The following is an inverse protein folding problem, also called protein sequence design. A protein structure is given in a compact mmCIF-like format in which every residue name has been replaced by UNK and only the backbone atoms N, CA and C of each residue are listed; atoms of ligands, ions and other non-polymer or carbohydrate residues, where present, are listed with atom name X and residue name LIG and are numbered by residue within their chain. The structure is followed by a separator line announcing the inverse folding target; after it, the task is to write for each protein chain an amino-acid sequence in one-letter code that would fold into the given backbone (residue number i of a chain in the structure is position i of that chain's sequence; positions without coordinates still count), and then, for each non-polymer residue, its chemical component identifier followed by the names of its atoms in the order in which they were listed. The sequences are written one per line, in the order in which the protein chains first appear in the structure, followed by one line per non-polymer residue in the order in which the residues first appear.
data_IF_637609476633
#
_entry.id   IF_637609476633
#
_cell.length_a   1.000
_cell.length_b   1.000
_cell.length_c   1.000
_cell.angle_alpha   90.00
_cell.angle_beta   90.00
_cell.angle_gamma   90.00
#
_symmetry.space_group_name_H-M   'P 1'
#
loop_
_entity.id
_entity.type
_entity.pdbx_description
1 polymer ?
#
# COMPACT_ATOMS: atom_id res chain seq x y z
N UNK A 1 28.09 10.05 -43.52
CA UNK A 1 27.97 8.78 -42.70
C UNK A 1 27.36 9.48 -41.71
N UNK A 2 25.44 9.33 -41.68
CA UNK A 2 24.54 9.48 -40.64
C UNK A 2 25.19 9.02 -39.51
N UNK A 3 25.19 9.55 -38.34
CA UNK A 3 25.17 9.02 -37.62
C UNK A 3 24.08 8.26 -36.75
N UNK A 4 23.71 7.18 -37.03
CA UNK A 4 22.35 6.71 -36.16
C UNK A 4 22.12 6.88 -34.85
N UNK A 5 21.91 8.12 -34.84
CA UNK A 5 21.00 8.30 -33.48
C UNK A 5 20.75 7.78 -32.82
N UNK A 6 21.42 7.10 -31.47
CA UNK A 6 20.98 5.87 -30.94
C UNK A 6 19.53 6.41 -29.85
N UNK A 7 18.81 6.35 -30.37
CA UNK A 7 17.61 6.71 -29.66
C UNK A 7 17.26 5.30 -28.29
N UNK A 8 17.36 6.36 -27.42
CA UNK A 8 17.46 5.46 -25.93
C UNK A 8 16.02 4.47 -25.87
N UNK A 9 16.00 3.64 -25.28
CA UNK A 9 14.74 2.78 -24.66
C UNK A 9 14.08 3.29 -24.28
N UNK A 10 14.05 4.45 -23.37
CA UNK A 10 13.25 5.71 -23.06
C UNK A 10 12.59 6.58 -23.82
N UNK A 11 13.47 6.77 -25.04
CA UNK A 11 12.66 7.56 -25.83
C UNK A 11 11.45 7.00 -26.38
N UNK A 12 11.28 5.77 -26.57
CA UNK A 12 10.01 4.52 -26.96
C UNK A 12 8.79 4.96 -26.01
N UNK A 13 7.83 5.73 -26.55
CA UNK A 13 6.76 5.56 -25.51
C UNK A 13 5.98 4.12 -24.97
N UNK A 14 6.09 3.39 -26.04
CA UNK A 14 5.74 1.97 -25.59
C UNK A 14 6.19 1.10 -24.47
N UNK A 15 7.70 0.93 -24.59
CA UNK A 15 8.70 0.85 -23.58
C UNK A 15 8.50 1.61 -22.36
N UNK A 16 8.66 2.94 -21.98
CA UNK A 16 8.45 3.44 -20.65
C UNK A 16 7.28 3.09 -20.20
N UNK A 17 5.76 3.62 -20.78
CA UNK A 17 4.25 2.89 -20.65
C UNK A 17 3.80 2.05 -19.99
N UNK A 18 5.02 0.31 -20.52
CA UNK A 18 5.42 -0.53 -20.53
C UNK A 18 5.59 -1.05 -19.12
N UNK A 19 6.64 -0.15 -18.67
CA UNK A 19 7.50 -0.45 -17.55
C UNK A 19 6.98 0.67 -16.18
N UNK A 20 5.87 1.44 -16.51
CA UNK A 20 5.39 1.80 -15.62
C UNK A 20 4.15 0.77 -15.33
N UNK A 21 3.14 0.60 -16.32
CA UNK A 21 2.40 -0.44 -15.81
C UNK A 21 2.46 -1.62 -14.94
N UNK A 22 4.01 -2.38 -14.84
CA UNK A 22 4.57 -3.65 -14.78
C UNK A 22 4.87 -2.71 -13.10
N UNK A 23 5.52 -1.79 -12.80
CA UNK A 23 5.55 -1.15 -11.54
C UNK A 23 4.53 -0.94 -10.75
N UNK A 24 3.48 -0.31 -11.18
CA UNK A 24 2.22 0.17 -10.53
C UNK A 24 1.04 -0.96 -10.55
N UNK A 25 1.48 -2.21 -11.44
CA UNK A 25 0.73 -3.38 -10.65
C UNK A 25 1.01 -3.77 -9.76
N UNK A 26 2.70 -3.64 -9.36
CA UNK A 26 3.72 -4.53 -8.19
C UNK A 26 3.10 -3.70 -7.18
N UNK A 27 2.83 -2.69 -7.19
CA UNK A 27 2.48 -1.47 -6.33
C UNK A 27 0.52 -1.78 -5.80
N UNK A 28 -0.09 -1.74 -7.05
CA UNK A 28 -1.55 -2.48 -6.44
C UNK A 28 -1.95 -3.51 -6.15
N UNK A 29 -0.83 -4.43 -5.89
CA UNK A 29 -1.16 -5.81 -5.57
C UNK A 29 -0.57 -5.65 -4.30
N UNK A 30 0.07 -5.37 -3.61
CA UNK A 30 0.98 -4.76 -2.46
C UNK A 30 -0.10 -4.22 -2.10
N UNK A 31 -0.87 -3.25 -2.16
CA UNK A 31 -2.26 -2.30 -1.61
C UNK A 31 -2.82 -3.03 -1.54
N UNK A 32 -3.28 -4.31 -2.41
CA UNK A 32 -4.43 -4.86 -2.07
C UNK A 32 -4.34 -5.95 -0.96
N UNK A 33 -3.36 -6.50 -0.72
CA UNK A 33 -2.61 -7.16 0.50
C UNK A 33 -2.70 -6.22 2.21
N UNK A 34 -2.37 -5.35 1.32
CA UNK A 34 -2.17 -4.72 2.82
C UNK A 34 -3.64 -4.44 3.58
N UNK A 35 -4.76 -4.40 3.00
CA UNK A 35 -5.96 -4.45 3.16
C UNK A 35 -6.65 -5.78 3.27
N UNK A 36 -6.63 -7.13 2.74
CA UNK A 36 -7.19 -7.87 2.08
C UNK A 36 -7.93 -8.39 3.66
N UNK A 37 -7.42 -8.32 4.74
CA UNK A 37 -7.59 -8.81 5.72
C UNK A 37 -9.12 -7.61 6.85
N UNK A 38 -8.59 -6.54 6.22
CA UNK A 38 -9.99 -5.60 7.03
C UNK A 38 -11.26 -5.92 7.00
N UNK A 39 -12.33 -6.50 5.71
CA UNK A 39 -13.46 -6.49 5.41
C UNK A 39 -13.77 -7.94 6.13
N UNK A 40 -12.69 -8.81 6.58
CA UNK A 40 -12.49 -10.18 6.84
C UNK A 40 -12.81 -10.13 8.43
N UNK A 41 -12.85 -9.09 9.39
CA UNK A 41 -12.65 -9.07 10.47
C UNK A 41 -13.75 -10.20 10.87
N UNK A 42 -15.25 -9.49 10.59
CA UNK A 42 -16.36 -10.63 11.53
C UNK A 42 -16.07 -11.99 10.95
N UNK A 43 -15.96 -12.13 10.09
CA UNK A 43 -15.86 -13.65 9.77
C UNK A 43 -14.88 -14.37 10.60
N UNK A 44 -13.19 -13.63 11.07
CA UNK A 44 -12.41 -14.00 11.79
C UNK A 44 -13.04 -14.10 13.36
N UNK A 45 -13.76 -13.09 13.69
CA UNK A 45 -14.62 -13.64 14.92
C UNK A 45 -15.39 -14.61 14.98
N UNK A 46 -16.21 -14.75 14.34
CA UNK A 46 -17.49 -15.53 14.10
C UNK A 46 -16.75 -17.37 13.85
N UNK A 47 -15.37 -17.27 12.89
CA UNK A 47 -15.49 -18.20 12.53
C UNK A 47 -13.97 -18.81 13.29
N UNK A 48 -13.08 -18.09 13.13
CA UNK A 48 -11.86 -18.48 13.65
C UNK A 48 -11.59 -17.81 15.42
N UNK A 49 -12.73 -17.79 16.20
CA UNK A 49 -12.37 -16.94 17.44
C UNK A 49 -11.47 -16.02 17.88
N UNK A 50 -11.30 -15.32 16.42
CA UNK A 50 -10.17 -14.03 17.16
C UNK A 50 -11.41 -12.99 17.85
N UNK A 51 -10.16 -12.57 18.77
CA UNK A 51 -10.55 -11.00 19.78
C UNK A 51 -10.39 -9.80 18.77
N UNK A 52 -10.96 -8.49 19.14
CA UNK A 52 -10.42 -7.47 18.15
C UNK A 52 -9.12 -7.28 18.45
N UNK A 53 -8.56 -7.29 19.95
CA UNK A 53 -7.47 -7.34 20.33
C UNK A 53 -6.17 -8.27 19.00
N UNK A 54 -6.69 -9.45 19.14
CA UNK A 54 -5.72 -10.36 17.96
C UNK A 54 -6.28 -9.83 16.38
N UNK A 55 -6.94 -9.06 16.25
CA UNK A 55 -7.00 -8.06 15.15
C UNK A 55 -6.32 -7.19 14.78
N UNK A 56 -5.84 -5.92 16.17
CA UNK A 56 -4.91 -4.99 16.10
C UNK A 56 -3.83 -5.65 16.37
N UNK A 57 -3.29 -6.89 16.78
CA UNK A 57 -2.00 -7.03 16.78
C UNK A 57 -1.62 -7.49 15.63
N UNK A 58 -2.32 -8.22 14.53
CA UNK A 58 -1.57 -8.66 13.30
C UNK A 58 -1.89 -7.40 12.28
N UNK A 59 -2.74 -5.99 12.33
CA UNK A 59 -2.35 -4.87 12.23
C UNK A 59 -1.41 -4.17 12.16
N UNK A 60 -0.83 -3.94 13.69
CA UNK A 60 0.47 -3.18 14.11
C UNK A 60 1.65 -4.05 13.91
N UNK A 61 1.77 -5.20 13.39
CA UNK A 61 2.48 -5.63 12.57
C UNK A 61 3.46 -5.02 11.69
N UNK A 62 2.68 -4.91 10.97
CA UNK A 62 3.04 -3.86 9.49
C UNK A 62 3.89 -2.67 9.56
N UNK A 63 4.35 -2.50 10.90
CA UNK A 63 5.30 -1.39 10.78
C UNK A 63 5.99 -1.91 11.81
N UNK A 64 6.13 -2.73 12.25
CA UNK A 64 7.52 -3.44 13.29
C UNK A 64 8.76 -3.12 12.84
N UNK A 65 8.76 -3.75 11.56
CA UNK A 65 9.95 -4.01 11.46
C UNK A 65 10.64 -2.72 10.42
N UNK A 66 9.69 -1.84 10.59
CA UNK A 66 10.04 -0.53 9.60
C UNK A 66 10.36 0.37 10.76
N UNK A 67 9.97 0.19 11.63
CA UNK A 67 10.12 1.21 12.64
C UNK A 67 11.39 1.09 13.69
N UNK A 68 10.87 -0.57 14.28
CA UNK A 68 12.02 -0.78 15.13
C UNK A 68 13.41 -0.96 14.67
N UNK A 69 13.21 -1.93 13.56
CA UNK A 69 14.80 -2.02 12.37
C UNK A 69 15.04 -1.07 11.56
N UNK A 70 14.64 -0.16 11.52
CA UNK A 70 15.00 1.02 10.29
C UNK A 70 14.97 0.43 8.82
N UNK A 71 13.91 -0.38 8.68
CA UNK A 71 14.26 -1.51 7.36
C UNK A 71 13.87 -0.72 5.99
N UNK A 72 12.83 0.45 5.92
CA UNK A 72 12.86 1.27 4.76
C UNK A 72 14.69 2.82 4.70
N UNK A 73 14.90 2.63 5.66
CA UNK A 73 15.97 3.22 5.39
C UNK A 73 17.26 2.53 4.79
N UNK A 74 17.24 1.10 5.84
CA UNK A 74 18.12 -0.20 5.15
C UNK A 74 18.05 -0.53 4.28
N UNK A 75 16.52 -0.20 3.53
CA UNK A 75 16.68 -0.63 1.51
C UNK A 75 16.98 0.38 0.89
N UNK A 76 16.63 1.81 1.44
CA UNK A 76 17.07 2.97 0.56
C UNK A 76 18.69 3.02 0.70
N UNK A 77 18.87 2.66 1.36
CA UNK A 77 20.59 2.31 1.54
C UNK A 77 20.84 1.07 -0.07
N UNK A 78 20.47 0.06 0.51
CA UNK A 78 20.74 -1.12 -0.69
C UNK A 78 20.26 -0.37 -2.01
N UNK A 79 18.79 0.15 -2.20
CA UNK A 79 18.53 0.27 -3.49
C UNK A 79 19.80 1.43 -3.90
N UNK A 80 20.48 2.51 -3.48
CA UNK A 80 21.26 3.32 -3.83
C UNK A 80 22.67 2.03 -3.96
N UNK A 81 23.31 0.95 -3.71
CA UNK A 81 23.97 0.69 -3.64
C UNK A 81 23.76 -0.69 -5.04
N UNK A 82 23.07 -0.82 -4.55
CA UNK A 82 22.36 -2.45 -5.76
C UNK A 82 21.55 -1.86 -6.97
N UNK A 83 21.04 -1.14 -6.53
CA UNK A 83 20.30 -0.66 -7.72
C UNK A 83 18.48 -0.93 -7.79
N UNK A 84 17.86 -0.90 -8.51
CA UNK A 84 16.23 -0.98 -8.63
C UNK A 84 16.17 -2.46 -8.84
N UNK A 85 17.02 -3.12 -9.87
CA UNK A 85 16.62 -4.51 -10.29
C UNK A 85 16.73 -5.38 -8.85
N UNK A 86 17.58 -5.36 -7.93
CA UNK A 86 18.16 -6.15 -7.03
C UNK A 86 17.37 -6.12 -6.10
N UNK A 87 16.81 -4.65 -5.54
CA UNK A 87 15.98 -4.28 -4.52
C UNK A 87 14.94 -4.42 -4.74
N UNK A 88 14.18 -4.61 -6.03
CA UNK A 88 12.40 -4.63 -6.87
C UNK A 88 12.63 -6.23 -6.16
N UNK A 89 13.56 -6.82 -7.10
CA UNK A 89 13.15 -8.69 -6.93
C UNK A 89 12.76 -8.71 -5.20
N UNK A 90 13.71 -8.59 -4.36
CA UNK A 90 13.92 -8.41 -2.95
C UNK A 90 12.99 -8.33 -2.52
N UNK A 91 12.44 -7.04 -2.64
CA UNK A 91 11.35 -6.48 -2.31
C UNK A 91 9.93 -7.33 -2.51
N UNK A 92 9.75 -7.79 -3.58
CA UNK A 92 9.06 -8.51 -4.37
C UNK A 92 8.95 -10.02 -3.67
N UNK A 93 10.32 -10.74 -3.37
CA UNK A 93 10.15 -12.00 -2.70
C UNK A 93 9.97 -11.88 -1.06
N UNK A 94 10.31 -10.71 -0.78
CA UNK A 94 9.62 -10.42 0.52
C UNK A 94 8.32 -10.18 1.32
N UNK A 95 7.81 -9.26 0.07
CA UNK A 95 5.51 -9.41 -0.28
C UNK A 95 5.34 -10.69 0.16
N UNK A 96 6.01 -11.53 -1.04
CA UNK A 96 5.23 -12.68 -1.54
C UNK A 96 5.38 -13.88 -0.47
N UNK A 97 6.86 -13.63 0.63
CA UNK A 97 7.12 -14.19 1.54
C UNK A 97 6.36 -14.32 3.01
N UNK A 98 6.14 -12.75 2.74
CA UNK A 98 4.98 -12.60 4.03
C UNK A 98 4.04 -12.97 3.71
N UNK A 99 3.33 -12.69 3.04
CA UNK A 99 2.08 -13.30 2.54
C UNK A 99 1.49 -14.43 2.46
N UNK A 100 2.69 -15.26 2.30
CA UNK A 100 2.27 -17.05 2.20
C UNK A 100 2.17 -17.13 3.78
N UNK A 101 3.05 -16.31 4.47
CA UNK A 101 2.77 -16.81 6.20
C UNK A 101 1.57 -16.39 6.58
N UNK A 102 1.16 -14.98 5.93
CA UNK A 102 -0.61 -14.91 6.33
C UNK A 102 -1.41 -15.73 5.89
N UNK A 103 -1.46 -15.97 4.87
CA UNK A 103 -2.31 -17.15 3.88
C UNK A 103 -2.36 -18.31 4.62
N UNK A 104 -1.09 -19.00 5.26
CA UNK A 104 -1.23 -20.14 6.03
C UNK A 104 -1.69 -19.92 7.60
N UNK A 105 -1.91 -18.34 8.10
CA UNK A 105 -2.49 -18.40 9.44
C UNK A 105 -3.77 -17.78 9.50
N UNK A 106 -4.44 -17.75 7.84
CA UNK A 106 -5.82 -17.50 8.19
C UNK A 106 -6.52 -19.03 7.30
N UNK A 107 -5.64 -19.86 6.63
CA UNK A 107 -5.64 -21.22 5.87
C UNK A 107 -6.80 -22.31 6.91
N UNK A 108 -7.82 -22.42 6.73
CA UNK A 108 -8.82 -23.82 6.93
C UNK A 108 -7.81 -25.63 6.83
N UNK A 109 -6.65 -25.19 5.05
CA UNK A 109 -5.96 -26.33 5.24
C UNK A 109 -5.08 -26.75 6.37
N UNK A 110 -4.23 -25.43 6.87
CA UNK A 110 -3.46 -25.86 7.95
C UNK A 110 -4.18 -25.33 9.24
N UNK A 111 -4.44 -26.27 10.22
CA UNK A 111 -5.11 -26.02 11.30
C UNK A 111 -3.70 -25.84 12.09
N UNK A 112 -3.89 -24.24 12.60
CA UNK A 112 -2.89 -24.10 13.93
C UNK A 112 -3.84 -23.91 15.39
N UNK A 113 -3.35 -24.92 15.71
CA UNK A 113 -2.97 -24.62 17.41
C UNK A 113 -2.13 -24.44 18.30
N UNK A 114 -2.86 -23.95 19.54
CA UNK A 114 -1.66 -23.31 20.77
C UNK A 114 -1.58 -21.71 20.48
N UNK A 115 -0.55 -21.70 21.26
CA UNK A 115 0.41 -20.49 21.49
C UNK A 115 1.40 -20.41 21.77
N UNK A 116 2.10 -19.61 21.07
CA UNK A 116 3.37 -18.57 20.58
C UNK A 116 3.29 -17.61 21.16
N UNK A 117 4.58 -17.29 22.38
CA UNK A 117 4.35 -15.93 23.27
C UNK A 117 3.43 -15.59 23.96
N UNK A 118 2.76 -16.47 24.07
CA UNK A 118 1.05 -15.70 24.66
C UNK A 118 0.30 -15.09 23.60
N UNK A 119 0.36 -15.55 22.59
CA UNK A 119 -0.40 -15.41 21.29
C UNK A 119 -1.00 -16.28 20.77
N UNK A 120 -2.19 -16.63 20.02
CA UNK A 120 -2.28 -17.68 19.14
C UNK A 120 -1.43 -18.20 18.15
N UNK A 121 -1.25 -18.95 17.89
CA UNK A 121 0.02 -19.65 16.51
C UNK A 121 -0.53 -18.96 15.50
N UNK A 122 -1.98 -19.01 15.22
CA UNK A 122 -2.44 -18.08 13.87
C UNK A 122 -2.03 -16.60 13.99
N UNK A 123 -2.37 -15.89 15.00
CA UNK A 123 -2.40 -14.57 15.17
C UNK A 123 -0.50 -13.77 15.16
N UNK A 124 0.51 -14.76 15.98
CA UNK A 124 1.91 -14.73 16.10
C UNK A 124 2.29 -15.12 14.25
N UNK A 125 1.92 -16.30 13.78
CA UNK A 125 2.32 -16.65 12.43
C UNK A 125 1.92 -15.22 11.12
N UNK A 126 0.40 -15.01 11.56
CA UNK A 126 0.42 -13.49 10.61
C UNK A 126 0.27 -12.43 11.00
N UNK A 127 0.87 -11.98 12.04
CA UNK A 127 1.61 -10.90 12.50
C UNK A 127 2.68 -10.61 11.98
N UNK A 128 3.32 -11.90 12.10
CA UNK A 128 5.31 -11.99 11.72
C UNK A 128 4.85 -11.98 9.55
N UNK A 129 4.46 -12.72 9.61
CA UNK A 129 3.77 -12.90 7.86
C UNK A 129 3.55 -11.19 7.35
N UNK A 130 2.83 -10.07 8.26
CA UNK A 130 2.25 -8.57 7.98
C UNK A 130 3.04 -8.08 7.52
N UNK A 131 4.42 -8.23 9.13
CA UNK A 131 5.55 -7.37 9.63
C UNK A 131 6.73 -7.79 8.55
N UNK A 132 7.12 -9.13 7.41
CA UNK A 132 7.83 -9.15 7.02
C UNK A 132 6.91 -8.60 5.23
N UNK A 133 6.00 -8.62 5.06
CA UNK A 133 5.17 -8.13 3.96
C UNK A 133 5.47 -6.44 3.99
N UNK A 134 5.20 -5.73 5.05
CA UNK A 134 5.17 -4.73 5.45
C UNK A 134 6.83 -3.44 4.83
N UNK A 135 7.94 -4.57 5.12
CA UNK A 135 9.38 -4.04 4.91
C UNK A 135 9.16 -4.11 3.29
N UNK A 136 9.12 -5.33 2.67
CA UNK A 136 8.99 -5.77 1.06
C UNK A 136 8.12 -4.35 0.43
N UNK A 137 7.01 -3.81 0.78
CA UNK A 137 5.71 -3.28 0.10
C UNK A 137 6.60 -1.79 0.27
N UNK A 138 6.91 -1.74 1.70
CA UNK A 138 7.93 -0.10 1.71
C UNK A 138 8.88 -0.06 0.89
N UNK A 139 9.86 -0.69 0.64
CA UNK A 139 10.98 -0.91 0.03
C UNK A 139 10.97 -1.28 -1.47
N UNK A 140 9.31 -1.90 -2.01
CA UNK A 140 9.15 -1.74 -3.42
C UNK A 140 8.25 -0.54 -3.44
N UNK A 141 7.93 0.58 -2.74
CA UNK A 141 7.28 1.69 -3.03
C UNK A 141 8.43 2.73 -3.54
N UNK A 142 9.78 2.57 -2.39
CA UNK A 142 11.02 3.44 -3.10
C UNK A 142 11.54 3.18 -4.53
N UNK A 143 11.68 1.70 -4.62
CA UNK A 143 11.41 1.65 -5.81
C UNK A 143 11.81 1.52 -6.93
N UNK A 144 9.92 1.41 -6.62
CA UNK A 144 8.79 1.99 -7.93
C UNK A 144 9.08 3.82 -8.05
N UNK A 145 9.22 4.39 -7.21
CA UNK A 145 9.39 6.08 -7.69
C UNK A 145 10.64 6.05 -8.24
N UNK A 146 11.55 5.31 -7.52
CA UNK A 146 13.01 5.73 -8.55
C UNK A 146 13.14 5.21 -10.15
N UNK A 147 12.47 4.03 -10.65
CA UNK A 147 12.16 3.55 -11.94
C UNK A 147 11.30 4.68 -12.50
N UNK A 148 10.22 4.70 -11.70
CA UNK A 148 9.65 5.92 -12.76
C UNK A 148 10.18 7.28 -13.13
N UNK A 149 10.59 7.69 -11.81
CA UNK A 149 12.01 8.65 -12.43
C UNK A 149 12.89 8.61 -13.17
N UNK A 150 13.58 7.49 -13.40
CA UNK A 150 14.74 6.90 -14.57
C UNK A 150 14.09 6.97 -15.46
N UNK A 151 12.72 6.13 -15.76
CA UNK A 151 12.12 6.23 -17.22
C UNK A 151 11.20 7.49 -17.77
N UNK A 152 11.21 8.23 -16.84
CA UNK A 152 10.28 9.48 -17.03
C UNK A 152 11.05 10.74 -16.75
N UNK A 153 12.24 10.76 -16.60
CA UNK A 153 12.35 11.73 -16.22
C UNK A 153 12.86 13.33 -17.58
N UNK A 154 12.60 14.08 -17.76
CA UNK A 154 12.51 15.18 -18.66
C UNK A 154 11.35 14.99 -19.54
N UNK A 155 9.89 14.01 -19.58
CA UNK A 155 9.16 13.51 -19.92
C UNK A 155 7.92 13.36 -19.06
N UNK A 156 7.17 13.32 -19.10
CA UNK A 156 5.61 13.05 -18.17
C UNK A 156 5.64 13.25 -16.97
N UNK A 157 6.57 12.79 -16.42
CA UNK A 157 6.99 12.27 -15.16
C UNK A 157 6.11 12.84 -13.96
N UNK A 158 5.24 13.75 -14.13
CA UNK A 158 4.12 13.92 -12.87
C UNK A 158 2.91 13.12 -13.17
N UNK A 159 2.86 12.80 -14.66
CA UNK A 159 1.51 12.13 -15.07
C UNK A 159 1.94 10.62 -14.43
N UNK A 160 2.96 9.87 -14.89
CA UNK A 160 3.25 8.52 -14.40
C UNK A 160 3.55 8.68 -12.82
N UNK A 161 3.94 9.23 -12.37
CA UNK A 161 3.67 8.91 -10.72
C UNK A 161 2.54 9.41 -10.13
N UNK A 162 1.56 10.14 -10.39
CA UNK A 162 -0.10 9.99 -10.78
C UNK A 162 -0.78 9.12 -10.64
N UNK A 163 -0.40 8.19 -12.09
CA UNK A 163 -1.31 7.16 -12.48
C UNK A 163 -0.90 5.73 -11.60
N UNK A 164 0.47 5.78 -11.80
CA UNK A 164 1.26 4.94 -10.65
C UNK A 164 0.73 4.86 -9.00
N UNK A 165 -0.06 5.73 -8.33
CA UNK A 165 -0.85 6.06 -6.85
C UNK A 165 -1.96 5.62 -7.47
N UNK A 166 -3.12 5.96 -8.41
CA UNK A 166 -3.81 5.95 -8.93
C UNK A 166 -4.51 4.82 -8.99
N UNK A 167 -3.27 3.92 -9.29
CA UNK A 167 -3.09 2.50 -9.74
C UNK A 167 -3.02 1.54 -8.07
N UNK A 168 -2.46 2.07 -7.21
CA UNK A 168 -2.31 1.97 -5.87
C UNK A 168 -3.47 1.60 -5.30
N UNK A 169 -3.97 2.85 -5.10
CA UNK A 169 -5.27 3.21 -4.53
C UNK A 169 -6.41 2.17 -5.16
N UNK A 170 -6.64 2.05 -6.49
CA UNK A 170 -7.69 1.07 -7.27
C UNK A 170 -6.98 -0.27 -6.18
N UNK A 171 -5.65 -0.73 -5.94
CA UNK A 171 -5.38 -1.76 -4.94
C UNK A 171 -6.33 -1.69 -3.77
N UNK A 172 -5.93 -0.65 -3.06
CA UNK A 172 -7.16 -0.29 -1.70
C UNK A 172 -8.63 -0.61 -1.68
N UNK A 173 -8.50 -0.51 -2.67
CA UNK A 173 -10.19 0.09 -3.01
C UNK A 173 -10.94 -1.36 -3.45
N UNK A 174 -10.11 -2.73 -4.31
CA UNK A 174 -10.53 -3.58 -4.56
C UNK A 174 -10.48 -5.08 -3.00
N UNK A 175 -9.01 -4.31 -2.11
CA UNK A 175 -8.99 -5.41 -0.75
C UNK A 175 -10.30 -4.86 -0.12
N UNK A 176 -10.88 -3.47 -0.04
CA UNK A 176 -12.35 -3.12 1.16
C UNK A 176 -13.15 -3.90 -0.01
N UNK A 177 -13.15 -3.61 -0.99
CA UNK A 177 -14.90 -4.19 -1.64
C UNK A 177 -14.49 -5.43 -1.96
N UNK A 178 -13.76 -6.24 -2.21
CA UNK A 178 -14.06 -7.25 -2.82
C UNK A 178 -13.76 -9.27 -1.63
N UNK A 179 -12.81 -8.82 -1.02
CA UNK A 179 -13.08 -10.26 0.39
C UNK A 179 -14.34 -10.63 0.94
N UNK A 180 -15.14 -9.74 1.45
CA UNK A 180 -16.31 -10.35 1.84
C UNK A 180 -17.17 -10.80 1.07
N UNK A 181 -17.45 -10.20 -0.08
CA UNK A 181 -18.08 -11.02 -1.26
C UNK A 181 -17.41 -12.63 -1.73
N UNK A 182 -16.27 -12.05 -1.88
CA UNK A 182 -15.27 -13.56 -2.37
C UNK A 182 -15.54 -15.01 -1.09
N UNK A 183 -15.29 -14.31 0.01
CA UNK A 183 -14.98 -15.19 1.24
C UNK A 183 -16.64 -15.93 1.50
N UNK A 184 -17.54 -15.27 1.35
CA UNK A 184 -19.01 -15.67 1.47
C UNK A 184 -19.67 -16.07 0.22
N UNK A 185 -19.52 -15.75 -0.52
CA UNK A 185 -20.48 -15.77 -2.36
C UNK A 185 -19.84 -16.63 -3.22
N UNK A 186 -18.57 -16.24 -3.47
CA UNK A 186 -18.16 -16.68 -4.96
C UNK A 186 -17.14 -18.43 -4.58
N UNK A 187 -16.95 -18.22 -3.93
CA UNK A 187 -15.87 -19.32 -3.04
C UNK A 187 -16.23 -19.81 -1.91
N UNK A 188 -16.89 -19.30 -1.10
CA UNK A 188 -17.54 -20.31 0.44
C UNK A 188 -19.29 -19.81 0.48
N UNK A 189 -19.57 -19.95 1.82
CA UNK A 189 -21.14 -19.35 2.04
C UNK A 189 -21.30 -18.94 3.34
N UNK A 190 -22.27 -18.47 3.49
CA UNK A 190 -22.16 -17.31 4.75
C UNK A 190 -21.74 -18.62 5.76
N UNK A 191 -22.58 -20.03 5.83
CA UNK A 191 -21.97 -20.90 7.30
C UNK A 191 -21.03 -21.25 6.79
N UNK A 192 -20.02 -21.60 5.66
CA UNK A 192 -18.59 -22.22 5.64
C UNK A 192 -17.82 -20.85 4.59
N UNK A 193 -17.56 -19.85 5.25
CA UNK A 193 -16.84 -18.91 4.68
C UNK A 193 -15.25 -19.03 4.25
N UNK A 194 -14.66 -19.06 2.61
CA UNK A 194 -13.54 -19.34 1.82
C UNK A 194 -12.59 -18.43 2.72
N UNK A 195 -12.48 -18.13 4.26
CA UNK A 195 -12.02 -16.66 4.29
C UNK A 195 -10.69 -16.73 4.04
N UNK A 196 -9.15 -17.61 3.51
CA UNK A 196 -8.02 -17.41 3.14
C UNK A 196 -7.85 -17.57 2.04
N UNK A 197 -9.38 -17.20 0.79
CA UNK A 197 -9.20 -17.30 -0.90
C UNK A 197 -9.16 -15.76 -1.15
N UNK A 198 -9.33 -14.78 -0.39
CA UNK A 198 -8.72 -13.42 -0.57
C UNK A 198 -7.80 -13.41 -0.60
N UNK A 199 -6.89 -13.88 0.50
CA UNK A 199 -5.27 -13.67 0.77
C UNK A 199 -4.79 -14.17 -0.47
N UNK A 200 -5.09 -15.62 -0.72
CA UNK A 200 -4.80 -16.64 -2.03
C UNK A 200 -4.62 -15.67 -3.25
N UNK A 201 -5.57 -14.77 -3.18
CA UNK A 201 -6.10 -14.07 -4.63
C UNK A 201 -4.94 -13.13 -4.54
N UNK A 202 -4.72 -12.07 -3.38
CA UNK A 202 -3.58 -11.52 -3.79
C UNK A 202 -2.27 -12.15 -3.32
N UNK A 203 -2.02 -13.23 -3.08
CA UNK A 203 -0.59 -14.03 -2.86
C UNK A 203 -0.15 -14.70 -4.79
N UNK A 204 -1.15 -14.87 -5.54
CA UNK A 204 -1.32 -15.43 -6.91
C UNK A 204 -1.24 -14.11 -7.40
N UNK A 205 -1.80 -12.73 -7.14
CA UNK A 205 -0.89 -11.57 -8.18
C UNK A 205 -0.11 -10.71 -7.57
N UNK A 206 0.36 -11.30 -6.09
CA UNK A 206 2.18 -10.67 -6.19
C UNK A 206 2.93 -11.71 -6.71
N UNK A 207 2.66 -12.98 -6.65
CA UNK A 207 3.74 -13.84 -7.75
C UNK A 207 3.51 -13.43 -9.33
N UNK A 208 2.56 -12.64 -9.87
CA UNK A 208 2.51 -12.31 -11.09
C UNK A 208 2.75 -11.08 -11.64
N UNK A 209 2.84 -10.23 -10.02
CA UNK A 209 3.65 -8.99 -10.12
C UNK A 209 4.91 -9.15 -10.36
N UNK A 210 5.72 -10.08 -9.81
CA UNK A 210 6.96 -10.55 -9.63
C UNK A 210 7.43 -11.02 -10.65
N UNK A 211 6.53 -12.46 -11.41
CA UNK A 211 7.15 -12.38 -13.47
C UNK A 211 7.17 -11.36 -14.00
N UNK A 212 6.01 -10.29 -13.46
CA UNK A 212 6.45 -9.30 -14.47
C UNK A 212 7.32 -8.44 -14.57
N UNK A 213 7.85 -8.25 -12.85
CA UNK A 213 8.98 -7.55 -12.18
C UNK A 213 10.65 -7.99 -13.42
N UNK A 214 10.76 -9.57 -13.13
CA UNK A 214 11.90 -10.37 -13.65
C UNK A 214 11.64 -9.40 -15.53
N UNK A 215 10.55 -9.27 -15.76
CA UNK A 215 10.54 -9.34 -17.42
C UNK A 215 11.31 -7.66 -16.97
N UNK A 216 10.58 -6.76 -16.50
CA UNK A 216 11.10 -5.18 -16.04
C UNK A 216 12.39 -5.37 -16.14
N UNK A 217 12.86 -6.32 -15.51
CA UNK A 217 14.56 -6.26 -15.15
C UNK A 217 15.22 -6.50 -16.48
N UNK A 218 14.38 -7.11 -17.62
CA UNK A 218 15.20 -7.29 -18.97
C UNK A 218 15.37 -6.06 -19.74
N UNK A 219 14.01 -5.40 -19.86
CA UNK A 219 13.47 -3.86 -20.19
C UNK A 219 14.86 -3.16 -19.56
N UNK A 220 15.13 -3.00 -18.17
CA UNK A 220 16.04 -1.90 -17.81
C UNK A 220 17.27 -2.28 -17.87
N UNK A 221 17.77 -3.34 -18.08
CA UNK A 221 19.36 -3.53 -18.77
C UNK A 221 19.50 -3.18 -20.00
N UNK A 222 18.26 -3.54 -21.00
CA UNK A 222 18.33 -2.74 -22.54
C UNK A 222 18.40 -1.52 -22.36
N UNK A 223 17.97 -0.60 -21.33
CA UNK A 223 17.55 0.48 -21.41
C UNK A 223 19.50 1.05 -20.93
N UNK A 224 19.77 0.58 -20.00
CA UNK A 224 21.21 1.46 -19.83
C UNK A 224 22.44 0.94 -21.05
N UNK A 225 22.23 -0.53 -21.36
CA UNK A 225 22.82 -0.49 -22.96
C UNK A 225 22.86 0.57 -23.76
N UNK A 226 21.43 1.13 -23.99
CA UNK A 226 21.17 1.69 -25.19
C UNK A 226 21.79 3.42 -24.74
N UNK A 227 21.80 3.43 -23.26
CA UNK A 227 22.13 4.85 -22.56
C UNK A 227 23.36 4.85 -22.76
N UNK A 228 24.46 3.98 -22.57
CA UNK A 228 26.37 3.63 -22.76
C UNK A 228 26.26 3.97 -21.18
N UNK A 229 25.21 3.59 -20.12
CA UNK A 229 25.58 3.98 -18.65
C UNK A 229 26.39 2.36 -18.02
N UNK A 230 27.35 2.48 -17.81
CA UNK A 230 28.12 1.48 -17.39
C UNK A 230 27.26 1.27 -16.05
N UNK A 231 27.54 0.13 -15.38
CA UNK A 231 26.84 0.13 -13.32
C UNK A 231 27.97 1.27 -12.51
N UNK A 232 28.21 1.96 -13.02
CA UNK A 232 29.09 3.00 -12.09
C UNK A 232 27.99 4.03 -11.77
N UNK A 233 27.12 3.52 -10.62
CA UNK A 233 26.43 4.90 -10.13
C UNK A 233 26.60 6.17 -9.71
N UNK A 234 25.96 6.88 -10.80
CA UNK A 234 26.87 8.46 -10.50
C UNK A 234 26.97 9.07 -8.95
N UNK A 235 28.14 9.05 -8.24
CA UNK A 235 28.22 9.11 -7.47
C UNK A 235 28.11 10.32 -6.75
N UNK A 236 27.02 11.37 -7.26
CA UNK A 236 26.82 12.35 -6.65
C UNK A 236 25.16 12.28 -6.14
N UNK A 237 24.75 11.33 -5.75
CA UNK A 237 23.63 11.31 -5.16
C UNK A 237 23.89 10.51 -4.07
N UNK A 238 24.54 9.47 -3.67
CA UNK A 238 24.91 8.43 -2.81
C UNK A 238 24.39 9.18 -1.09
N UNK A 239 23.33 8.63 -0.69
CA UNK A 239 22.99 9.27 0.37
C UNK A 239 23.58 8.72 1.69
N UNK A 240 24.61 9.82 2.71
CA UNK A 240 25.18 9.39 4.04
C UNK A 240 24.74 9.54 4.94
N UNK A 241 24.65 8.26 5.67
CA UNK A 241 24.20 8.75 7.14
C UNK A 241 24.64 10.00 7.61
N UNK A 242 25.33 11.12 7.28
CA UNK A 242 26.09 11.98 8.13
C UNK A 242 24.17 12.77 7.96
N UNK A 243 23.88 12.94 6.55
CA UNK A 243 22.89 13.45 6.31
C UNK A 243 21.15 13.51 6.56
N UNK A 244 21.35 12.17 7.64
CA UNK A 244 19.94 12.02 8.96
C UNK A 244 20.32 13.55 9.67
N UNK A 245 21.95 13.87 10.35
CA UNK A 245 21.52 14.73 11.13
C UNK A 245 20.93 16.15 10.74
N UNK A 246 21.22 16.03 9.53
CA UNK A 246 20.77 17.64 8.97
C UNK A 246 19.25 18.02 9.07
N UNK A 247 18.42 16.61 8.41
CA UNK A 247 17.42 16.34 8.53
C UNK A 247 16.56 16.39 9.85
N UNK A 248 17.04 15.49 10.87
CA UNK A 248 17.04 15.78 12.15
C UNK A 248 16.72 16.90 12.76
N UNK A 249 17.79 17.56 12.71
CA UNK A 249 18.40 19.35 13.07
C UNK A 249 16.98 20.02 12.12
N UNK A 250 16.33 19.56 11.62
CA UNK A 250 15.38 20.89 10.77
C UNK A 250 14.19 20.94 10.81
N UNK A 251 13.77 21.96 11.92
CA UNK A 251 12.94 22.06 12.40
C UNK A 251 11.44 22.54 11.39
N UNK A 252 11.36 22.42 10.43
CA UNK A 252 10.29 22.55 8.83
C UNK A 252 10.10 20.95 8.75
N UNK A 253 11.64 19.95 8.85
CA UNK A 253 11.38 18.31 9.03
C UNK A 253 10.12 17.89 9.95
N UNK A 254 10.26 18.39 11.68
CA UNK A 254 9.99 17.90 12.25
C UNK A 254 8.34 18.29 12.48
N UNK A 255 7.92 19.36 11.63
CA UNK A 255 6.58 20.37 11.57
C UNK A 255 5.94 19.20 10.32
N UNK A 256 6.46 19.02 9.02
CA UNK A 256 5.88 17.87 8.30
C UNK A 256 5.65 16.83 8.75
N UNK A 257 6.62 15.96 9.68
CA UNK A 257 6.92 14.54 10.39
C UNK A 257 5.60 14.55 11.26
N UNK A 258 5.18 15.79 12.25
CA UNK A 258 4.25 15.30 12.83
C UNK A 258 2.83 15.39 12.74
N UNK A 259 2.53 16.31 11.51
CA UNK A 259 1.63 16.50 10.66
C UNK A 259 1.19 15.14 10.08
N UNK A 260 2.27 14.82 9.43
CA UNK A 260 1.98 13.11 8.97
C UNK A 260 1.72 12.08 9.76
N UNK A 261 2.40 12.31 11.28
CA UNK A 261 2.04 11.17 11.73
C UNK A 261 0.30 11.80 12.69
N UNK A 262 0.12 12.54 12.68
CA UNK A 262 -1.52 12.52 13.22
C UNK A 262 -2.58 12.59 12.22
N UNK A 263 -1.95 12.85 11.04
CA UNK A 263 -2.98 12.85 9.78
C UNK A 263 -3.19 11.41 9.39
N UNK A 264 -2.22 10.41 9.22
CA UNK A 264 -2.10 9.17 9.29
C UNK A 264 -2.76 8.01 10.21
N UNK A 265 -2.50 8.96 11.54
CA UNK A 265 -3.29 7.96 13.06
C UNK A 265 -4.34 7.75 12.59
N UNK A 266 -5.23 9.04 11.97
CA UNK A 266 -6.87 8.87 11.51
C UNK A 266 -7.02 7.98 10.75
N UNK A 267 -6.75 8.37 9.46
CA UNK A 267 -6.73 7.77 8.49
C UNK A 267 -6.13 5.98 7.99
N UNK A 268 -5.01 5.39 8.92
CA UNK A 268 -4.77 3.91 8.85
C UNK A 268 -5.94 3.21 9.54
N UNK A 269 -5.96 3.44 11.01
CA UNK A 269 -6.82 2.75 11.45
C UNK A 269 -8.73 3.18 10.91
N UNK A 270 -8.81 4.20 10.64
CA UNK A 270 -10.11 3.79 10.11
C UNK A 270 -10.37 2.69 9.09
N UNK A 271 -9.62 2.71 8.13
CA UNK A 271 -9.36 1.90 6.99
C UNK A 271 -9.57 0.21 7.38
N UNK A 272 -8.55 -0.06 8.66
CA UNK A 272 -8.75 -1.34 8.83
C UNK A 272 -10.31 -2.05 9.58
N UNK A 273 -10.75 -0.34 10.33
CA UNK A 273 -11.83 -0.97 11.05
C UNK A 273 -13.15 -0.55 10.49
N UNK A 274 -12.94 0.08 9.25
CA UNK A 274 -14.16 0.86 8.52
C UNK A 274 -15.28 -0.84 8.22
N UNK A 275 -14.89 -1.21 7.87
CA UNK A 275 -16.13 -2.60 7.77
C UNK A 275 -16.67 -2.98 9.06
N UNK A 276 -16.08 -3.09 9.91
CA UNK A 276 -16.64 -3.46 10.74
C UNK A 276 -17.33 -2.31 12.10
N UNK A 277 -17.03 -1.19 11.69
CA UNK A 277 -17.70 0.21 11.97
C UNK A 277 -19.50 0.23 11.33
N UNK A 278 -19.24 -0.08 9.33
CA UNK A 278 -20.78 -0.04 8.94
C UNK A 278 -21.11 -1.01 9.56
N UNK A 279 -20.72 -2.31 9.75
CA UNK A 279 -21.78 -3.70 10.36
C UNK A 279 -21.97 -3.29 11.77
N UNK A 280 -21.44 -3.12 12.45
CA UNK A 280 -21.82 -2.80 14.16
C UNK A 280 -22.31 -1.72 14.61
N UNK A 281 -21.98 -0.49 13.78
CA UNK A 281 -22.41 1.30 14.42
C UNK A 281 -23.78 0.95 13.24
N UNK A 282 -23.76 1.36 12.09
CA UNK A 282 -24.57 1.30 11.37
C UNK A 282 -25.21 0.79 10.46
N UNK A 283 -25.83 -0.88 11.23
CA UNK A 283 -26.28 -1.59 10.55
C UNK A 283 -26.33 -2.08 9.34
N UNK A 284 -25.27 -1.58 8.44
CA UNK A 284 -24.80 -2.10 6.99
C UNK A 284 -24.92 -3.59 7.19
N UNK A 285 -25.71 -4.04 6.03
CA UNK A 285 -25.32 -5.93 5.71
C UNK A 285 -23.85 -5.74 5.86
N UNK A 286 -23.58 -7.08 5.52
CA UNK A 286 -22.56 -7.75 5.49
C UNK A 286 -21.97 -7.10 3.70
N UNK A 287 -23.08 -7.74 3.44
CA UNK A 287 -22.74 -7.26 1.70
C UNK A 287 -22.66 -6.15 1.50
N UNK A 288 -22.44 -4.85 1.79
CA UNK A 288 -22.44 -3.53 1.20
C UNK A 288 -21.32 -2.73 2.52
N UNK A 289 -21.20 -3.53 3.42
CA UNK A 289 -20.38 -3.11 4.25
C UNK A 289 -18.79 -2.71 4.16
N UNK A 290 -17.87 -3.35 2.75
CA UNK A 290 -16.77 -3.33 2.30
C UNK A 290 -16.84 -1.87 1.32
N UNK A 291 -17.97 -2.35 0.38
CA UNK A 291 -18.07 -1.05 -0.33
C UNK A 291 -18.36 0.36 0.06
N UNK A 292 -18.56 0.35 0.63
CA UNK A 292 -18.61 1.58 1.61
C UNK A 292 -17.13 2.56 1.91
N UNK A 293 -16.83 1.80 2.77
CA UNK A 293 -14.91 2.23 2.98
C UNK A 293 -14.76 2.06 1.83
N UNK A 294 -15.08 1.15 0.47
CA UNK A 294 -14.14 1.60 -0.58
C UNK A 294 -14.41 2.46 -1.64
N UNK A 295 -15.24 3.72 -1.30
CA UNK A 295 -15.45 4.88 -1.59
C UNK A 295 -14.50 5.84 -1.40
N UNK A 296 -13.47 5.77 -0.50
CA UNK A 296 -12.25 6.17 0.01
C UNK A 296 -11.50 6.50 -0.93
N UNK A 297 -10.81 5.06 -1.32
CA UNK A 297 -9.17 5.04 -2.15
C UNK A 297 -10.03 5.61 -3.29
N UNK A 298 -11.82 5.58 -3.94
CA UNK A 298 -11.92 5.39 -5.45
C UNK A 298 -11.91 6.99 -5.21
N UNK A 299 -12.78 7.59 -4.10
CA UNK A 299 -12.56 9.11 -4.48
C UNK A 299 -11.73 9.54 -4.51
N UNK A 300 -10.27 9.28 -3.61
CA UNK A 300 -8.81 9.49 -4.18
C UNK A 300 -7.94 9.57 -5.03
N UNK A 301 -8.58 8.82 -6.35
CA UNK A 301 -8.11 8.45 -7.64
C UNK A 301 -8.68 9.64 -8.55
N UNK A 302 -10.02 10.16 -7.97
CA UNK A 302 -10.13 11.41 -8.73
C UNK A 302 -10.18 12.60 -8.43
N UNK A 303 -9.73 12.81 -7.02
CA UNK A 303 -9.39 14.05 -5.87
C UNK A 303 -8.11 14.59 -5.67
N UNK A 304 -7.29 13.57 -6.01
CA UNK A 304 -5.75 13.77 -6.00
C UNK A 304 -5.22 14.82 -7.42
N UNK A 305 -5.99 14.56 -8.44
CA UNK A 305 -5.18 15.30 -9.51
C UNK A 305 -6.12 16.53 -9.67
N UNK A 306 -7.38 16.66 -9.00
CA UNK A 306 -8.15 17.80 -8.78
C UNK A 306 -7.31 18.68 -7.92
N UNK A 307 -7.25 18.31 -6.67
CA UNK A 307 -6.27 18.93 -5.70
C UNK A 307 -4.66 19.08 -6.12
N UNK A 308 -4.29 18.72 -6.71
CA UNK A 308 -3.08 18.99 -7.42
C UNK A 308 -2.89 19.88 -8.21
N UNK A 309 -4.01 20.12 -8.82
CA UNK A 309 -4.07 20.96 -10.17
C UNK A 309 -4.50 22.57 -9.37
N UNK A 310 -5.28 22.30 -8.49
CA UNK A 310 -5.92 23.66 -7.31
C UNK A 310 -4.57 24.12 -6.78
N UNK A 311 -3.74 23.09 -6.09
CA UNK A 311 -2.09 23.81 -5.28
C UNK A 311 -1.65 24.25 -6.91
N UNK A 312 -1.26 24.02 -7.85
CA UNK A 312 -0.52 24.37 -8.91
C UNK A 312 -0.84 25.89 -9.40
N UNK A 313 -1.98 25.72 -9.30
CA UNK A 313 -2.68 27.03 -9.43
C UNK A 313 -2.50 28.65 -8.83
N UNK A 314 -2.95 28.00 -7.24
CA UNK A 314 -2.91 28.58 -6.41
C UNK A 314 -1.81 28.78 -5.16
N UNK A 315 -1.13 27.84 -5.03
CA UNK A 315 0.22 27.84 -4.27
C UNK A 315 0.17 27.35 -2.88
N UNK A 316 -1.03 27.54 -2.48
CA UNK A 316 -1.81 28.02 -0.74
C UNK A 316 -1.70 26.29 -0.48
N UNK A 317 -0.36 25.39 -0.60
CA UNK A 317 -0.25 24.27 0.33
C UNK A 317 -0.65 23.94 1.45
N UNK A 318 -0.24 24.71 2.37
CA UNK A 318 -0.52 24.80 3.74
C UNK A 318 -2.16 25.47 4.05
N UNK A 319 -2.59 26.02 3.37
CA UNK A 319 -3.94 26.03 3.37
C UNK A 319 -4.92 24.60 3.12
N UNK A 320 -4.52 24.15 2.26
CA UNK A 320 -5.41 22.63 1.83
C UNK A 320 -5.02 21.78 2.92
N UNK A 321 -3.84 21.66 3.30
CA UNK A 321 -3.50 20.50 4.07
C UNK A 321 -4.45 21.06 5.92
N UNK A 322 -4.53 22.01 6.06
CA UNK A 322 -5.15 22.60 6.98
C UNK A 322 -6.77 22.29 7.26
N UNK A 323 -7.25 22.71 5.78
CA UNK A 323 -8.25 22.19 5.57
C UNK A 323 -9.11 20.71 5.65
N UNK A 324 -8.03 20.36 5.11
CA UNK A 324 -7.71 18.62 4.93
C UNK A 324 -8.15 17.82 6.60
N UNK A 325 -6.87 18.35 7.47
CA UNK A 325 -7.26 18.14 8.92
C UNK A 325 -8.46 18.20 9.38
N UNK A 326 -9.37 19.51 9.00
CA UNK A 326 -10.38 19.96 9.64
C UNK A 326 -11.75 19.55 9.21
N UNK A 327 -11.53 18.65 7.94
CA UNK A 327 -12.42 17.91 7.63
C UNK A 327 -12.20 16.11 8.27
N UNK A 328 -10.95 15.94 8.10
CA UNK A 328 -11.25 14.65 8.79
C UNK A 328 -11.11 14.42 10.33
N UNK A 329 -11.08 15.74 11.07
CA UNK A 329 -11.62 16.28 12.81
C UNK A 329 -13.19 15.92 12.94
N UNK A 330 -13.96 16.65 11.52
CA UNK A 330 -15.24 16.46 11.51
C UNK A 330 -15.87 15.17 11.48
N UNK A 331 -14.93 14.48 10.16
CA UNK A 331 -15.63 13.05 10.31
C UNK A 331 -15.44 12.52 11.07
N UNK A 332 -13.71 12.26 11.89
CA UNK A 332 -14.23 11.26 13.47
C UNK A 332 -15.12 11.63 14.30
N UNK A 333 -15.53 13.09 14.57
CA UNK A 333 -16.47 13.58 15.38
C UNK A 333 -17.87 12.60 15.23
N UNK A 334 -18.62 12.86 13.69
CA UNK A 334 -19.00 12.27 13.65
C UNK A 334 -19.23 11.05 13.80
N UNK A 335 -17.97 10.21 13.24
CA UNK A 335 -17.71 8.90 13.45
C UNK A 335 -18.39 8.41 15.09
N UNK A 336 -17.63 9.63 16.18
CA UNK A 336 -17.76 9.48 17.44
C UNK A 336 -18.71 9.72 18.37
N UNK A 337 -20.07 10.13 17.51
CA UNK A 337 -21.44 10.10 18.06
C UNK A 337 -22.24 8.95 18.06
N UNK A 338 -22.60 8.05 19.15
CA UNK A 338 -23.39 6.76 19.16
C UNK A 338 -24.97 6.76 18.11
N UNK A 339 -25.24 8.63 18.77
CA UNK A 339 -26.85 8.31 18.15
C UNK A 339 -26.86 8.87 16.61
N UNK A 340 -25.79 9.12 15.91
CA UNK A 340 -25.41 8.63 14.34
C UNK A 340 -25.48 7.89 13.96
N UNK A 341 -26.36 6.60 13.82
CA UNK A 341 -26.42 5.49 13.56
C UNK A 341 -26.73 5.18 11.92
N UNK A 342 -27.26 6.14 11.70
CA UNK A 342 -28.11 6.03 9.68
C UNK A 342 -26.92 5.67 8.78
N UNK A 343 -26.96 4.63 8.09
CA UNK A 343 -25.61 4.52 7.09
C UNK A 343 -25.44 5.45 6.13
N UNK A 344 -26.65 6.29 5.53
CA UNK A 344 -26.56 7.44 4.95
C UNK A 344 -25.39 8.57 5.88
N UNK A 345 -25.38 8.74 7.13
CA UNK A 345 -24.47 9.60 7.72
C UNK A 345 -23.40 9.05 7.35
N UNK A 346 -22.59 7.58 7.04
CA UNK A 346 -21.47 6.84 6.80
C UNK A 346 -20.91 7.29 5.69
N UNK A 347 -21.96 7.45 4.75
CA UNK A 347 -21.49 7.48 3.29
C UNK A 347 -20.86 8.97 2.90
N UNK A 348 -21.89 9.57 3.38
CA UNK A 348 -21.04 11.49 3.61
C UNK A 348 -19.86 11.69 4.08
N UNK A 349 -19.60 11.35 5.68
CA UNK A 349 -18.50 11.17 5.68
C UNK A 349 -17.09 10.69 4.96
N UNK A 350 -17.12 9.16 4.92
CA UNK A 350 -16.34 8.53 3.86
C UNK A 350 -16.18 9.39 2.78
N UNK A 351 -16.63 9.90 2.13
CA UNK A 351 -16.74 10.27 0.95
C UNK A 351 -15.87 11.80 0.80
N UNK A 352 -15.98 12.24 2.11
CA UNK A 352 -15.02 13.70 2.38
C UNK A 352 -13.43 13.13 2.92
N UNK A 353 -13.38 12.40 3.17
CA UNK A 353 -12.06 12.39 4.15
C UNK A 353 -10.41 12.72 3.19
N UNK A 354 -10.75 13.07 1.89
CA UNK A 354 -9.25 13.23 1.22
C UNK A 354 -9.15 14.50 0.70
#
# INVERSE_FOLDING_TARGET
MTEAINQSLRDSKTARWGALAVVSFTMMTGYYINYVISPLKPLLEQHMNWTSSDFGIWNSAYGWFNVFFLMLILGGLILDKMGVRFTGIGASLTMIAGTALQYIAVSEIFPLEGHVFGFKTQIALGALGFGIFGVGVEVAGITVSKVIVKWFKGKELALAMGLEMATARLGTALALALPLPMATRWLGSEAFPAISAPVMLGLGLLVAGFVAFIWYTFMDRKLEKSEGISDEVSAEEEFKVRDILFIIRNNGFWMIAILCVLFYSGVFPFLYYATDLMINKYGVSERFAGAIPSLLPFGTILLTPLFGNLYDRKGKGATIMIIGSIFLLIVHSIFSIPSLNHYFVAIAPVSYTH
#
